data_IF_035232180209
#
_entry.id   IF_035232180209
#
_cell.length_a   1.000
_cell.length_b   1.000
_cell.length_c   1.000
_cell.angle_alpha   90.00
_cell.angle_beta   90.00
_cell.angle_gamma   90.00
#
_symmetry.space_group_name_H-M   'P 1'
#
loop_
_entity.id
_entity.type
_entity.pdbx_description
1 polymer ?
#
# COMPACT_ATOMS: atom_id res chain seq x y z
N UNK A 1 -0.48 1.79 -15.50
CA UNK A 1 -1.70 2.09 -14.31
C UNK A 1 -1.39 1.06 -13.66
N UNK A 2 -0.93 0.21 -13.57
CA UNK A 2 -1.24 -1.14 -12.71
C UNK A 2 -0.41 -0.43 -11.51
N UNK A 3 0.96 -0.42 -11.51
CA UNK A 3 1.95 0.17 -10.54
C UNK A 3 1.78 1.19 -9.85
N UNK A 4 1.03 2.40 -10.18
CA UNK A 4 0.94 3.62 -9.58
C UNK A 4 -0.04 3.18 -8.26
N UNK A 5 -1.43 2.81 -9.02
CA UNK A 5 -2.58 1.85 -7.94
C UNK A 5 -2.36 0.96 -6.84
N UNK A 6 -0.72 0.18 -7.20
CA UNK A 6 -0.43 -1.17 -6.04
C UNK A 6 -0.01 -0.16 -5.06
N UNK A 7 0.96 1.15 -5.41
CA UNK A 7 1.85 1.40 -4.70
C UNK A 7 0.88 2.61 -3.51
N UNK A 8 -0.36 3.46 -4.22
CA UNK A 8 -1.48 4.11 -3.63
C UNK A 8 -2.16 2.92 -2.29
N UNK A 9 -2.25 1.50 -2.82
CA UNK A 9 -3.00 0.43 -1.95
C UNK A 9 -2.51 -0.24 -0.81
N UNK A 10 -1.10 -0.24 -1.71
CA UNK A 10 -0.24 -1.20 -0.77
C UNK A 10 0.89 -0.58 -0.05
N UNK A 11 1.34 0.57 -0.39
CA UNK A 11 2.27 1.26 0.38
C UNK A 11 1.59 2.31 0.83
N UNK A 12 0.83 2.35 0.95
CA UNK A 12 -0.08 3.72 1.52
C UNK A 12 0.60 5.62 1.14
N UNK A 13 0.97 5.72 -0.07
CA UNK A 13 1.90 6.52 -0.96
C UNK A 13 0.52 7.56 -0.66
N UNK A 14 1.17 9.13 -0.13
CA UNK A 14 -0.04 10.05 -1.10
C UNK A 14 -0.08 10.52 -2.68
N UNK A 15 -1.47 10.67 -3.07
CA UNK A 15 -1.37 11.29 -4.52
C UNK A 15 -0.35 11.86 -5.02
N UNK A 16 -0.14 12.87 -4.45
CA UNK A 16 0.41 14.03 -4.60
C UNK A 16 2.04 13.55 -4.28
N UNK A 17 2.21 12.69 -3.88
CA UNK A 17 4.23 12.22 -3.68
C UNK A 17 4.24 11.12 -5.11
N UNK A 18 3.46 10.85 -5.60
CA UNK A 18 3.87 9.84 -6.73
C UNK A 18 4.15 10.06 -7.87
N UNK A 19 3.43 11.50 -8.07
CA UNK A 19 4.48 11.98 -9.39
C UNK A 19 5.95 12.53 -9.15
N UNK A 20 6.04 12.68 -7.86
CA UNK A 20 7.79 13.24 -7.36
C UNK A 20 8.20 11.80 -7.37
N UNK A 21 7.96 10.94 -7.50
CA UNK A 21 8.57 9.45 -7.75
C UNK A 21 8.83 9.02 -8.79
N UNK A 22 8.27 9.89 -9.84
CA UNK A 22 8.12 9.45 -11.46
C UNK A 22 9.97 9.36 -11.71
N UNK A 23 10.86 8.88 -12.61
CA UNK A 23 11.77 8.58 -13.18
C UNK A 23 12.99 8.55 -11.83
N UNK A 24 12.47 7.93 -9.99
CA UNK A 24 13.37 7.97 -9.47
C UNK A 24 13.31 6.55 -8.62
N UNK A 25 12.62 5.59 -9.29
CA UNK A 25 12.51 4.09 -9.10
C UNK A 25 13.84 3.88 -8.81
N UNK A 26 14.76 3.94 -9.49
CA UNK A 26 16.23 2.51 -9.50
C UNK A 26 16.99 3.58 -8.43
N UNK A 27 16.39 4.67 -7.88
CA UNK A 27 17.38 5.36 -6.35
C UNK A 27 15.91 4.93 -5.38
N UNK A 28 14.82 4.74 -5.61
CA UNK A 28 13.85 4.60 -4.21
C UNK A 28 13.01 3.36 -4.06
N UNK A 29 12.77 2.46 -4.80
CA UNK A 29 12.39 0.98 -4.90
C UNK A 29 13.33 0.20 -4.72
N UNK A 30 13.58 -0.32 -3.64
CA UNK A 30 14.70 -1.29 -3.53
C UNK A 30 13.45 -2.65 -3.58
N UNK A 31 13.74 -3.61 -4.38
CA UNK A 31 12.99 -4.64 -4.64
C UNK A 31 13.77 -5.97 -3.74
N UNK A 32 15.02 -5.97 -3.67
CA UNK A 32 15.72 -6.64 -2.80
C UNK A 32 15.66 -6.40 -1.74
N UNK A 33 15.81 -5.31 -0.79
CA UNK A 33 15.75 -4.96 0.62
C UNK A 33 14.08 -5.04 0.79
N UNK A 34 12.80 -5.23 0.30
CA UNK A 34 11.86 -5.13 0.00
C UNK A 34 11.27 -3.69 0.82
N UNK A 35 12.27 -2.47 0.35
CA UNK A 35 12.10 -1.23 0.75
C UNK A 35 11.71 0.14 -0.11
N UNK A 36 10.78 0.81 0.06
CA UNK A 36 10.38 1.88 -0.36
C UNK A 36 10.90 3.06 0.06
N UNK A 37 11.28 3.73 -0.16
CA UNK A 37 12.37 5.16 0.10
C UNK A 37 11.26 6.54 -0.26
N UNK A 38 10.40 7.16 0.84
CA UNK A 38 9.85 8.26 0.75
C UNK A 38 10.58 9.60 1.06
N UNK A 39 12.14 10.36 0.45
CA UNK A 39 12.65 11.06 0.94
C UNK A 39 11.98 12.00 1.28
N UNK A 40 12.34 13.21 2.13
CA UNK A 40 12.13 14.98 2.30
C UNK A 40 11.90 15.45 1.61
N UNK A 41 12.08 15.47 0.16
CA UNK A 41 11.89 15.97 -0.86
C UNK A 41 10.75 15.88 -1.66
N UNK A 42 10.39 14.68 -1.83
CA UNK A 42 8.94 13.95 -1.78
C UNK A 42 7.66 14.32 -1.09
N UNK A 43 8.11 13.60 0.56
CA UNK A 43 7.03 13.90 1.74
C UNK A 43 6.36 15.07 1.33
N UNK A 44 5.10 14.78 1.48
CA UNK A 44 4.45 16.23 2.07
C UNK A 44 4.56 16.78 2.99
N UNK A 45 5.24 15.72 4.36
CA UNK A 45 5.67 15.89 5.92
C UNK A 45 7.40 16.89 5.84
N UNK A 46 7.72 16.93 4.43
CA UNK A 46 9.35 17.00 4.75
C UNK A 46 9.99 15.87 5.92
N UNK A 47 9.70 14.77 6.13
CA UNK A 47 10.21 14.06 6.61
C UNK A 47 10.52 12.86 5.40
N UNK A 48 11.63 11.94 5.77
CA UNK A 48 11.74 10.91 5.34
C UNK A 48 11.17 9.84 5.73
N UNK A 49 10.77 9.23 5.27
CA UNK A 49 10.22 7.90 5.84
C UNK A 49 10.64 6.32 4.73
N UNK A 50 10.16 5.39 5.10
CA UNK A 50 10.82 3.83 4.33
C UNK A 50 9.42 3.16 4.46
N UNK A 51 8.93 2.66 3.86
CA UNK A 51 7.94 1.87 3.70
C UNK A 51 8.33 0.29 3.44
N UNK A 52 7.52 -0.70 4.05
CA UNK A 52 7.67 -2.18 3.73
C UNK A 52 7.18 -2.36 2.57
N UNK A 53 7.85 -3.23 1.63
CA UNK A 53 7.09 -3.73 0.65
C UNK A 53 6.31 -5.24 0.97
N UNK A 54 5.28 -4.99 1.19
CA UNK A 54 4.71 -6.30 1.26
C UNK A 54 4.64 -7.30 0.04
N UNK A 55 4.47 -8.37 0.65
CA UNK A 55 4.66 -9.32 -0.36
C UNK A 55 3.45 -9.51 -1.54
N UNK A 56 2.08 -9.06 -1.35
CA UNK A 56 1.47 -8.84 -2.45
C UNK A 56 2.24 -7.27 -3.60
N UNK A 57 2.47 -6.34 -2.88
CA UNK A 57 3.03 -5.29 -3.53
C UNK A 57 3.85 -5.83 -4.69
N UNK A 58 5.10 -6.43 -3.89
CA UNK A 58 6.57 -6.96 -4.39
C UNK A 58 5.77 -7.79 -5.97
N UNK A 59 5.00 -8.94 -5.74
CA UNK A 59 4.23 -9.29 -7.18
C UNK A 59 3.34 -8.30 -7.74
N UNK A 60 2.70 -7.02 -7.60
CA UNK A 60 2.11 -6.63 -8.18
C UNK A 60 3.42 -5.88 -9.17
N UNK A 61 4.39 -5.31 -8.85
CA UNK A 61 5.40 -4.49 -9.15
C UNK A 61 5.99 -6.20 -9.94
N UNK A 62 6.77 -6.66 -9.74
CA UNK A 62 7.36 -7.97 -10.29
C UNK A 62 6.77 -8.43 -11.75
N UNK A 63 5.45 -8.30 -11.93
CA UNK A 63 4.64 -9.29 -12.67
C UNK A 63 4.13 -7.92 -13.16
N UNK A 64 4.11 -6.43 -12.83
CA UNK A 64 4.14 -5.35 -13.84
C UNK A 64 5.37 -4.44 -14.33
N UNK A 65 6.52 -5.09 -15.16
CA UNK A 65 7.36 -3.84 -15.29
C UNK A 65 7.14 -3.01 -16.04
N UNK A 66 8.18 -1.91 -16.34
CA UNK A 66 8.02 -0.12 -16.63
C UNK A 66 7.63 0.73 -15.73
N UNK A 67 8.08 1.97 -16.00
CA UNK A 67 7.79 2.87 -14.70
C UNK A 67 6.70 2.73 -13.69
N UNK A 68 6.76 3.64 -12.63
CA UNK A 68 5.86 4.03 -11.80
C UNK A 68 4.99 4.58 -11.92
N UNK A 69 5.01 5.98 -12.55
CA UNK A 69 4.21 6.79 -13.19
C UNK A 69 4.18 7.01 -14.59
N UNK A 70 3.32 6.14 -15.17
CA UNK A 70 3.12 5.98 -17.17
C UNK A 70 2.71 7.46 -17.57
N UNK A 71 3.69 7.79 -18.97
CA UNK A 71 3.06 9.07 -18.95
C UNK A 71 1.21 9.60 -19.90
N UNK A 72 1.08 10.55 -19.59
CA UNK A 72 -0.21 10.93 -19.09
C UNK A 72 -0.93 10.30 -17.94
N UNK A 73 0.34 10.23 -17.03
CA UNK A 73 -0.49 9.82 -15.63
C UNK A 73 -1.81 10.15 -14.96
N UNK A 74 -1.71 11.63 -15.12
CA UNK A 74 -2.89 12.54 -14.29
C UNK A 74 -4.02 12.35 -15.31
N UNK A 75 -3.92 12.69 -16.66
CA UNK A 75 -5.38 12.36 -17.58
C UNK A 75 -5.92 11.16 -17.27
N UNK A 76 -5.25 10.04 -17.25
CA UNK A 76 -5.09 8.59 -16.99
C UNK A 76 -5.80 7.77 -15.29
N UNK A 77 -4.93 8.60 -14.67
CA UNK A 77 -5.62 8.50 -12.90
C UNK A 77 -7.08 9.22 -13.23
N UNK A 78 -7.36 10.40 -13.56
CA UNK A 78 -8.64 11.01 -13.45
C UNK A 78 -9.95 10.36 -14.09
N UNK A 79 -9.42 9.43 -15.29
CA UNK A 79 -10.16 8.71 -16.20
C UNK A 79 -10.55 7.10 -15.04
N UNK A 80 -9.76 6.60 -14.69
CA UNK A 80 -9.80 5.50 -14.10
C UNK A 80 -10.58 6.10 -12.23
N UNK A 81 -10.19 7.09 -11.54
CA UNK A 81 -11.34 7.27 -10.79
C UNK A 81 -12.40 7.84 -11.00
N UNK A 82 -12.51 8.73 -11.96
CA UNK A 82 -14.12 8.48 -12.56
C UNK A 82 -14.86 7.26 -12.39
N UNK A 83 -14.32 6.32 -13.45
CA UNK A 83 -14.82 5.12 -13.75
C UNK A 83 -14.99 4.64 -12.39
N UNK A 84 -14.45 3.87 -11.43
CA UNK A 84 -14.53 3.43 -10.26
C UNK A 84 -14.74 4.25 -9.34
N UNK A 85 -15.29 5.66 -9.42
CA UNK A 85 -16.08 6.18 -8.40
C UNK A 85 -14.83 6.91 -7.13
N UNK A 86 -13.81 6.60 -7.32
CA UNK A 86 -12.46 6.81 -6.55
C UNK A 86 -12.15 8.14 -5.90
N UNK A 87 -12.31 8.61 -4.88
CA UNK A 87 -12.06 9.49 -4.18
C UNK A 87 -10.43 9.78 -4.10
N UNK A 88 -9.76 10.96 -3.81
CA UNK A 88 -8.45 11.15 -4.13
C UNK A 88 -7.66 10.67 -3.35
N UNK A 89 -7.76 10.24 -1.75
CA UNK A 89 -7.01 9.64 -0.89
C UNK A 89 -7.50 8.02 -0.38
N UNK A 90 -8.86 7.86 -1.04
CA UNK A 90 -9.44 6.31 -0.81
C UNK A 90 -8.27 5.15 -0.46
N UNK A 91 -7.22 5.50 -1.94
CA UNK A 91 -6.55 4.21 -1.61
C UNK A 91 -5.33 4.15 -0.59
N UNK A 92 -4.95 5.51 -0.24
CA UNK A 92 -4.08 5.71 1.00
C UNK A 92 -4.84 5.19 2.59
N UNK A 93 -6.01 5.56 2.85
CA UNK A 93 -7.14 5.48 3.44
C UNK A 93 -7.04 4.10 3.64
N UNK A 94 -7.21 3.28 2.52
CA UNK A 94 -7.26 1.52 2.73
C UNK A 94 -6.01 1.59 3.10
N UNK A 95 -5.07 1.33 2.69
CA UNK A 95 -3.55 0.70 3.08
C UNK A 95 -3.71 1.28 5.01
N UNK A 96 -3.86 2.42 5.52
CA UNK A 96 -3.20 2.93 6.72
C UNK A 96 -4.96 2.07 7.77
N UNK A 97 -6.39 1.92 7.21
CA UNK A 97 -7.22 1.11 7.99
C UNK A 97 -6.87 -0.53 7.42
N UNK A 98 -6.26 -0.73 7.02
CA UNK A 98 -6.29 -2.21 6.40
C UNK A 98 -4.76 -2.39 7.29
N UNK A 99 -3.78 -1.61 7.22
CA UNK A 99 -2.32 -1.87 7.97
C UNK A 99 -2.70 -2.51 9.68
N UNK A 100 -3.65 -1.14 10.14
CA UNK A 100 -4.05 -1.19 11.20
C UNK A 100 -4.68 -2.33 11.78
N UNK A 101 -5.73 -2.40 11.18
CA UNK A 101 -6.30 -3.90 11.50
C UNK A 101 -5.23 -5.10 11.51
N UNK A 102 -4.89 -5.42 10.22
CA UNK A 102 -3.78 -6.52 10.33
C UNK A 102 -2.50 -6.66 11.46
N UNK A 103 -1.71 -5.41 11.82
CA UNK A 103 -0.64 -5.48 12.61
C UNK A 103 -0.95 -4.87 13.87
N UNK A 104 -2.42 -4.25 13.74
CA UNK A 104 -2.52 -3.56 15.39
C UNK A 104 -1.47 -2.89 15.94
N UNK A 105 -0.96 -1.88 15.15
CA UNK A 105 0.31 -1.15 15.81
C UNK A 105 -0.36 0.16 14.84
N UNK A 106 -0.34 1.53 15.62
CA UNK A 106 -0.72 2.46 15.40
C UNK A 106 0.74 3.11 15.09
N UNK A 107 1.94 2.80 15.75
CA UNK A 107 3.09 3.31 15.61
C UNK A 107 3.75 3.33 14.14
N UNK A 108 3.74 2.02 13.76
CA UNK A 108 4.15 1.37 12.57
C UNK A 108 3.12 2.13 11.85
N UNK A 109 2.11 2.17 11.43
CA UNK A 109 1.31 2.93 10.38
C UNK A 109 1.77 3.75 10.05
N UNK A 110 2.02 4.51 11.47
CA UNK A 110 2.17 6.23 11.95
C UNK A 110 3.69 6.44 11.00
N UNK A 111 4.90 5.39 11.60
CA UNK A 111 6.06 5.69 10.45
C UNK A 111 5.94 5.74 9.15
N UNK A 112 4.77 4.22 8.70
CA UNK A 112 5.28 3.70 6.93
C UNK A 112 4.44 4.82 6.44
N UNK A 113 3.38 5.23 6.94
CA UNK A 113 1.87 6.29 6.06
C UNK A 113 2.65 7.69 6.22
N UNK A 114 3.62 8.42 7.00
CA UNK A 114 4.34 9.40 7.94
C UNK A 114 3.03 9.82 7.65
N UNK A 115 1.90 9.54 9.24
CA UNK A 115 0.86 10.21 10.04
C UNK A 115 1.42 10.21 11.39
N UNK A 116 1.02 11.74 11.67
CA UNK A 116 0.68 11.45 13.62
C UNK A 116 0.25 10.35 14.12
N UNK A 117 0.60 9.80 14.85
CA UNK A 117 0.04 8.35 15.83
C UNK A 117 -1.25 9.11 16.05
N UNK A 118 -1.86 10.06 16.78
CA UNK A 118 -2.83 10.80 16.47
C UNK A 118 -3.89 10.70 15.91
N UNK A 119 -3.48 10.80 14.61
CA UNK A 119 -4.29 10.69 13.63
C UNK A 119 -4.85 9.89 12.98
N UNK A 120 -3.71 8.76 13.52
CA UNK A 120 -3.61 7.02 13.58
C UNK A 120 -5.06 6.53 14.13
N UNK A 121 -4.58 6.86 15.61
CA UNK A 121 -5.50 6.58 16.58
C UNK A 121 -7.03 6.67 16.61
N UNK A 122 -6.88 8.49 15.70
CA UNK A 122 -8.19 9.04 15.24
C UNK A 122 -9.28 8.06 14.24
N UNK A 123 -8.75 8.10 13.14
CA UNK A 123 -9.44 7.55 11.93
C UNK A 123 -9.36 6.09 11.91
N UNK A 124 -8.44 5.14 12.18
CA UNK A 124 -7.97 3.78 11.42
C UNK A 124 -8.14 2.75 12.92
N UNK A 125 -7.84 2.99 13.99
CA UNK A 125 -8.01 1.96 15.02
C UNK A 125 -8.79 1.23 15.63
N UNK A 126 -9.17 0.49 15.11
CA UNK A 126 -10.43 -0.31 15.28
C UNK A 126 -11.80 -0.39 14.53
N UNK A 127 -11.61 0.29 13.15
CA UNK A 127 -12.35 0.18 11.94
C UNK A 127 -12.46 -0.98 11.06
N UNK A 128 -11.89 -1.53 10.95
CA UNK A 128 -11.95 -3.64 10.20
C UNK A 128 -11.34 -4.35 10.94
N UNK A 129 -11.22 -5.59 10.76
CA UNK A 129 -11.46 -6.45 11.65
C UNK A 129 -9.69 -7.15 11.01
N UNK A 130 -9.12 -7.92 11.81
CA UNK A 130 -7.77 -8.63 11.21
C UNK A 130 -7.58 -9.40 10.16
N UNK A 131 -8.94 -9.78 9.83
CA UNK A 131 -9.17 -10.59 8.52
C UNK A 131 -9.06 -9.95 7.55
N UNK A 132 -10.19 -8.61 7.48
CA UNK A 132 -10.35 -7.67 6.68
C UNK A 132 -8.83 -7.53 6.11
N UNK A 133 -7.59 -7.08 7.05
CA UNK A 133 -6.50 -6.36 6.89
C UNK A 133 -5.73 -7.38 6.04
N UNK A 134 -5.96 -8.97 6.72
CA UNK A 134 -5.26 -10.22 6.29
C UNK A 134 -5.57 -10.34 4.38
N UNK A 135 -6.79 -9.92 3.93
CA UNK A 135 -7.67 -10.42 2.95
C UNK A 135 -6.99 -9.02 2.10
N UNK A 136 -6.82 -7.85 2.81
CA UNK A 136 -6.68 -6.86 1.63
C UNK A 136 -4.58 -7.15 1.37
N UNK A 137 -4.37 -7.22 2.70
CA UNK A 137 -2.65 -7.43 2.10
C UNK A 137 -2.37 -8.89 1.27
N UNK A 138 -3.14 -9.93 1.03
CA UNK A 138 -3.67 -11.07 0.03
C UNK A 138 -4.07 -10.70 -1.33
N UNK A 139 -4.27 -9.38 -1.75
CA UNK A 139 -4.97 -9.04 -3.10
C UNK A 139 -3.89 -9.13 -4.20
N UNK A 140 -3.50 -10.31 -5.11
CA UNK A 140 -2.92 -10.60 -6.45
C UNK A 140 -3.32 -10.20 -7.64
N UNK A 141 -2.28 -9.54 -8.23
CA UNK A 141 -2.66 -10.05 -9.96
C UNK A 141 -2.43 -11.64 -10.40
N UNK A 142 -3.71 -11.46 -11.01
CA UNK A 142 -3.97 -12.76 -12.31
C UNK A 142 -3.45 -12.88 -13.75
N UNK A 143 -2.23 -12.53 -13.90
CA UNK A 143 -2.68 -12.37 -15.47
C UNK A 143 -3.00 -12.66 -16.71
N UNK A 144 -3.57 -13.84 -16.85
CA UNK A 144 -4.67 -14.80 -17.05
C UNK A 144 -5.66 -14.30 -17.50
N UNK A 145 -6.32 -14.61 -15.96
CA UNK A 145 -7.65 -13.29 -16.23
C UNK A 145 -8.28 -12.24 -16.44
N UNK A 146 -6.50 -11.31 -16.03
CA UNK A 146 -6.91 -9.81 -16.14
C UNK A 146 -7.19 -9.14 -15.13
N UNK A 147 -7.10 -9.85 -13.93
CA UNK A 147 -8.28 -9.35 -12.45
C UNK A 147 -7.12 -9.93 -11.54
N UNK A 148 -7.43 -8.72 -10.66
CA UNK A 148 -7.16 -8.87 -9.17
C UNK A 148 -7.87 -10.15 -8.18
N UNK A 149 -7.45 -10.90 -7.35
CA UNK A 149 -8.20 -11.91 -7.01
C UNK A 149 -7.34 -12.11 -5.18
N UNK A 150 -7.95 -12.89 -4.45
CA UNK A 150 -7.83 -13.44 -3.30
C UNK A 150 -8.00 -14.27 -3.26
N UNK A 151 -6.44 -15.13 -2.91
CA UNK A 151 -6.15 -16.71 -2.04
C UNK A 151 -7.13 -17.01 -1.46
N UNK A 152 -7.70 -18.47 -1.82
CA UNK A 152 -8.50 -18.72 -0.94
C UNK A 152 -7.93 -19.50 0.53
N UNK A 153 -6.91 -19.68 0.78
CA UNK A 153 -5.88 -20.49 1.47
C UNK A 153 -5.61 -19.43 3.15
N UNK A 154 -5.93 -18.34 3.23
CA UNK A 154 -5.14 -16.97 3.93
C UNK A 154 -6.11 -17.45 4.98
N UNK A 155 -7.00 -18.30 5.19
CA UNK A 155 -8.23 -18.03 6.34
C UNK A 155 -7.58 -19.35 7.56
N UNK A 156 -7.06 -19.49 7.65
CA UNK A 156 -6.39 -20.63 8.51
C UNK A 156 -4.61 -20.43 9.09
N UNK A 157 -4.68 -19.50 9.82
CA UNK A 157 -4.00 -20.16 11.57
C UNK A 157 -4.26 -19.67 12.55
N UNK A 158 -5.45 -20.11 12.70
CA UNK A 158 -6.04 -19.79 14.06
C UNK A 158 -5.33 -21.24 14.96
N UNK A 159 -4.60 -20.69 15.85
CA UNK A 159 -3.93 -21.65 16.99
C UNK A 159 -2.93 -22.94 16.48
N UNK A 160 -1.99 -22.76 16.28
CA UNK A 160 -1.12 -23.80 16.76
C UNK A 160 -0.93 -23.26 18.63
N UNK A 161 -1.45 -24.49 19.45
CA UNK A 161 -1.23 -24.02 20.47
C UNK A 161 0.13 -23.73 21.26
N UNK A 162 -0.18 -22.60 21.73
CA UNK A 162 1.23 -22.05 23.22
C UNK A 162 0.75 -22.32 24.17
N UNK A 163 0.90 -23.32 24.21
CA UNK A 163 0.79 -23.73 26.08
C UNK A 163 1.79 -22.69 26.62
N UNK A 164 1.43 -22.07 26.95
CA UNK A 164 2.76 -21.06 28.42
C UNK A 164 3.15 -21.96 29.22
N UNK A 165 4.55 -22.00 29.13
CA UNK A 165 5.21 -22.87 29.84
C UNK A 165 5.36 -22.02 31.54
#
# INVERSE_FOLDING_TARGET
MVRPFALLYFAGIRPGELDRLAGREGELLNLHTRTLTIPANVAKTRHERHVTISDNLFEWLTKFPGPIVPVNFDRLSKRIRKHFGLTHDQARHSYISYHVALHRSIGDAALQAGNSESIVKRHYLNTHSKTEGANFFSIRPNLEMRRAYIPTEVLVSENLGLKAI
#
